data_IF_074595517811
#
_entry.id   IF_074595517811
#
_cell.length_a   1.000
_cell.length_b   1.000
_cell.length_c   1.000
_cell.angle_alpha   90.00
_cell.angle_beta   90.00
_cell.angle_gamma   90.00
#
_symmetry.space_group_name_H-M   'P 1'
#
loop_
_entity.id
_entity.type
_entity.pdbx_description
1 polymer ?
#
# COMPACT_ATOMS: atom_id res chain seq x y z
N UNK A 1 -17.80 25.34 -10.21
CA UNK A 1 -17.38 23.99 -10.66
C UNK A 1 -17.57 24.08 -12.13
N UNK A 2 -17.37 24.08 -13.06
CA UNK A 2 -17.08 24.39 -14.39
C UNK A 2 -18.14 23.40 -15.35
N UNK A 3 -18.84 24.09 -16.02
CA UNK A 3 -20.13 23.19 -16.82
C UNK A 3 -19.47 21.71 -17.12
N UNK A 4 -18.17 21.45 -17.88
CA UNK A 4 -17.55 20.31 -18.24
C UNK A 4 -17.33 19.54 -16.80
N UNK A 5 -17.29 19.82 -15.89
CA UNK A 5 -16.51 19.23 -14.66
C UNK A 5 -18.21 18.58 -14.42
N UNK A 6 -19.17 19.40 -14.50
CA UNK A 6 -20.50 18.59 -13.93
C UNK A 6 -20.88 18.04 -15.24
N UNK A 7 -21.30 17.80 -16.09
CA UNK A 7 -21.44 17.17 -17.60
C UNK A 7 -20.45 15.96 -17.67
N UNK A 8 -19.35 15.73 -16.76
CA UNK A 8 -18.78 14.91 -16.67
C UNK A 8 -19.18 13.48 -15.31
N UNK A 9 -19.27 14.21 -14.04
CA UNK A 9 -20.14 13.58 -13.68
C UNK A 9 -21.45 12.81 -13.76
N UNK A 10 -22.19 13.79 -14.60
CA UNK A 10 -23.30 13.15 -15.12
C UNK A 10 -23.02 12.02 -16.15
N UNK A 11 -22.17 12.14 -16.69
CA UNK A 11 -22.13 11.27 -17.58
C UNK A 11 -21.21 9.68 -16.60
N UNK A 12 -21.00 9.91 -15.61
CA UNK A 12 -20.28 8.24 -15.03
C UNK A 12 -22.31 8.31 -14.06
N UNK A 13 -22.96 9.33 -13.53
CA UNK A 13 -24.11 8.66 -12.95
C UNK A 13 -24.85 7.80 -14.12
N UNK A 14 -25.13 8.37 -15.42
CA UNK A 14 -25.76 7.47 -16.38
C UNK A 14 -24.99 5.82 -16.46
N UNK A 15 -23.54 5.88 -16.72
CA UNK A 15 -23.29 4.78 -16.96
C UNK A 15 -23.16 3.67 -15.78
N UNK A 16 -23.04 4.31 -14.28
CA UNK A 16 -23.37 3.82 -13.23
C UNK A 16 -24.93 3.48 -12.97
N UNK A 17 -25.89 4.06 -13.44
CA UNK A 17 -27.19 3.81 -13.10
C UNK A 17 -27.95 2.84 -13.58
N UNK A 18 -27.06 2.17 -14.90
CA UNK A 18 -27.71 0.98 -15.95
C UNK A 18 -27.67 -0.20 -15.39
N UNK A 19 -28.86 -0.58 -15.41
CA UNK A 19 -28.98 -2.18 -14.63
C UNK A 19 -28.21 -3.16 -14.91
N UNK A 20 -27.58 -3.29 -15.77
CA UNK A 20 -26.07 -3.85 -16.31
C UNK A 20 -25.00 -2.69 -16.96
N UNK A 21 -23.86 -2.94 -16.13
CA UNK A 21 -23.11 -1.69 -15.87
C UNK A 21 -22.31 -2.36 -17.24
N UNK A 22 -21.88 -1.36 -18.60
CA UNK A 22 -21.17 -1.46 -19.75
C UNK A 22 -19.76 -1.27 -19.18
N UNK A 23 -18.74 -2.06 -18.93
CA UNK A 23 -17.36 -1.97 -18.43
C UNK A 23 -16.70 -1.51 -19.83
N UNK A 24 -17.02 -1.45 -20.67
CA UNK A 24 -16.48 -1.18 -21.95
C UNK A 24 -16.09 0.48 -21.99
N UNK A 25 -17.26 0.97 -21.94
CA UNK A 25 -17.63 2.34 -21.53
C UNK A 25 -17.47 2.95 -19.79
N UNK A 26 -17.22 2.25 -19.11
CA UNK A 26 -17.14 2.60 -17.99
C UNK A 26 -15.28 3.17 -17.68
N UNK A 27 -14.80 2.09 -18.74
CA UNK A 27 -13.44 1.80 -18.58
C UNK A 27 -12.73 3.53 -19.37
N UNK A 28 -13.40 3.60 -20.39
CA UNK A 28 -13.12 4.53 -21.10
C UNK A 28 -13.49 5.89 -20.39
N UNK A 29 -14.29 6.09 -19.52
CA UNK A 29 -14.84 6.83 -18.50
C UNK A 29 -13.39 7.18 -17.63
N UNK A 30 -13.57 5.90 -16.79
CA UNK A 30 -12.21 5.91 -15.79
C UNK A 30 -10.71 5.97 -16.38
N UNK A 31 -10.62 6.09 -17.35
CA UNK A 31 -9.12 6.21 -18.20
C UNK A 31 -8.50 7.68 -18.09
N UNK A 32 -10.11 8.59 -18.30
CA UNK A 32 -9.20 10.14 -17.87
C UNK A 32 -9.27 10.75 -16.77
N UNK A 33 -8.98 9.66 -15.50
CA UNK A 33 -9.16 9.95 -14.11
C UNK A 33 -10.95 10.14 -13.60
N UNK A 34 -10.97 9.62 -12.39
CA UNK A 34 -12.76 9.76 -12.05
C UNK A 34 -12.92 10.62 -11.11
N UNK A 35 -14.32 11.82 -11.00
CA UNK A 35 -14.05 12.83 -10.16
C UNK A 35 -14.34 12.50 -8.96
N UNK A 36 -14.15 13.40 -8.02
CA UNK A 36 -13.87 12.92 -6.59
C UNK A 36 -15.20 13.39 -5.89
N UNK A 37 -16.05 13.58 -6.75
CA UNK A 37 -17.31 14.07 -5.99
C UNK A 37 -18.45 12.87 -5.99
N UNK A 38 -19.18 12.57 -4.94
CA UNK A 38 -20.36 11.65 -5.13
C UNK A 38 -19.85 9.83 -4.62
N UNK A 39 -18.33 9.52 -4.21
CA UNK A 39 -18.32 8.42 -4.37
C UNK A 39 -17.76 7.88 -5.34
N UNK A 40 -18.26 8.39 -6.31
CA UNK A 40 -18.25 7.90 -7.72
C UNK A 40 -16.73 6.71 -8.02
N UNK A 41 -15.45 7.26 -7.66
CA UNK A 41 -14.00 6.93 -7.75
C UNK A 41 -14.09 4.93 -6.97
N UNK A 42 -14.64 5.05 -5.10
CA UNK A 42 -14.53 4.14 -4.59
C UNK A 42 -15.90 3.07 -5.36
N UNK A 43 -16.88 3.40 -6.04
CA UNK A 43 -17.88 2.50 -6.88
C UNK A 43 -17.10 1.69 -7.92
N UNK A 44 -16.82 2.89 -9.00
CA UNK A 44 -16.29 2.19 -10.01
C UNK A 44 -14.80 1.45 -9.72
N UNK A 45 -13.66 1.78 -8.78
CA UNK A 45 -13.04 0.49 -8.36
C UNK A 45 -13.02 -0.52 -8.05
N UNK A 46 -14.12 -0.44 -6.76
CA UNK A 46 -14.47 -1.81 -6.65
C UNK A 46 -15.51 -2.71 -8.07
N UNK A 47 -16.01 -2.10 -9.13
CA UNK A 47 -16.53 -2.75 -10.10
C UNK A 47 -15.13 -3.41 -11.05
N UNK A 48 -14.10 -2.04 -11.49
CA UNK A 48 -12.84 -2.10 -12.20
C UNK A 48 -12.15 -3.36 -11.19
N UNK A 49 -11.82 -3.74 -10.16
CA UNK A 49 -10.94 -5.05 -9.44
C UNK A 49 -12.25 -5.87 -9.00
N UNK A 50 -13.20 -6.67 -10.45
CA UNK A 50 -13.76 -7.06 -9.49
C UNK A 50 -14.80 -8.02 -8.48
N UNK A 51 -14.97 -7.00 -7.70
CA UNK A 51 -15.67 -6.98 -6.42
C UNK A 51 -16.86 -6.82 -6.45
N UNK A 52 -17.43 -5.73 -7.48
CA UNK A 52 -18.85 -5.84 -7.55
C UNK A 52 -19.37 -6.55 -8.95
N UNK A 53 -20.06 -7.03 -8.93
CA UNK A 53 -20.25 -7.82 -10.90
C UNK A 53 -21.02 -6.61 -11.31
N UNK A 54 -21.49 -6.81 -12.25
CA UNK A 54 -21.60 -5.73 -13.36
C UNK A 54 -23.22 -5.48 -13.83
N UNK A 55 -23.88 -6.75 -13.27
CA UNK A 55 -25.40 -6.37 -12.63
C UNK A 55 -25.59 -5.77 -11.30
N UNK A 56 -26.42 -4.93 -11.14
CA UNK A 56 -26.71 -4.30 -9.95
C UNK A 56 -27.74 -5.05 -9.21
N UNK A 57 -28.54 -5.63 -9.89
CA UNK A 57 -29.29 -6.49 -8.92
C UNK A 57 -28.93 -7.73 -8.12
N UNK A 58 -27.73 -7.63 -8.65
CA UNK A 58 -26.51 -9.03 -7.63
C UNK A 58 -25.76 -8.01 -6.54
N UNK A 59 -25.70 -7.26 -6.19
CA UNK A 59 -24.74 -5.99 -5.37
C UNK A 59 -25.36 -6.49 -4.08
N UNK A 60 -26.69 -6.61 -3.64
CA UNK A 60 -27.05 -6.90 -2.17
C UNK A 60 -26.65 -8.08 -1.61
N UNK A 61 -27.26 -9.31 -2.56
CA UNK A 61 -26.64 -10.27 -2.04
C UNK A 61 -24.80 -10.86 -2.35
N UNK A 62 -24.33 -10.11 -3.14
CA UNK A 62 -22.91 -10.47 -3.20
C UNK A 62 -22.17 -9.35 -2.29
N UNK A 63 -22.25 -8.47 -1.78
CA UNK A 63 -22.19 -7.45 -0.93
C UNK A 63 -22.05 -8.00 0.68
N UNK A 64 -23.61 -8.54 0.76
CA UNK A 64 -23.87 -9.27 2.18
C UNK A 64 -22.96 -10.44 2.36
N UNK A 65 -22.57 -11.21 1.68
CA UNK A 65 -22.05 -12.61 1.52
C UNK A 65 -20.41 -12.27 1.96
N UNK A 66 -20.11 -11.50 1.22
CA UNK A 66 -18.53 -11.17 1.14
C UNK A 66 -18.23 -10.20 2.42
N UNK A 67 -19.27 -9.33 2.95
CA UNK A 67 -18.98 -9.16 4.55
C UNK A 67 -19.01 -9.57 5.75
N UNK A 68 -20.04 -10.62 5.32
CA UNK A 68 -19.93 -11.80 6.23
C UNK A 68 -19.34 -12.63 6.81
N UNK A 69 -18.40 -13.23 5.19
CA UNK A 69 -17.18 -13.87 4.80
C UNK A 69 -16.08 -13.15 5.82
N UNK A 70 -15.76 -11.82 5.25
CA UNK A 70 -15.12 -11.17 6.27
C UNK A 70 -14.72 -10.97 7.43
N UNK A 71 -16.33 -10.92 8.21
CA UNK A 71 -16.58 -10.56 9.67
C UNK A 71 -16.29 -12.17 10.42
N UNK A 72 -16.55 -13.44 9.20
CA UNK A 72 -16.27 -14.75 9.97
C UNK A 72 -14.41 -14.82 10.00
N UNK A 73 -13.74 -14.73 8.77
CA UNK A 73 -12.01 -14.49 9.01
C UNK A 73 -11.56 -12.90 10.19
N UNK A 74 -12.32 -12.12 10.42
CA UNK A 74 -11.99 -11.59 11.94
C UNK A 74 -11.80 -12.55 13.18
N UNK A 75 -13.17 -13.19 13.21
CA UNK A 75 -13.43 -14.58 13.90
C UNK A 75 -12.33 -15.47 14.40
N UNK A 76 -12.18 -16.35 13.02
CA UNK A 76 -11.49 -16.86 13.28
C UNK A 76 -9.72 -16.74 13.48
N UNK A 77 -9.83 -15.63 12.92
CA UNK A 77 -7.68 -15.20 12.32
C UNK A 77 -7.66 -14.53 14.01
N UNK A 78 -8.26 -13.82 14.69
CA UNK A 78 -7.91 -12.90 15.38
C UNK A 78 -7.99 -13.43 17.00
N UNK A 79 -7.90 -14.41 16.89
CA UNK A 79 -8.46 -14.99 18.57
C UNK A 79 -7.22 -15.68 18.84
N UNK A 80 -7.02 -15.46 20.15
CA UNK A 80 -5.48 -15.99 20.68
C UNK A 80 -6.11 -17.49 21.39
N UNK A 81 -5.46 -18.18 21.43
CA UNK A 81 -5.10 -19.69 21.77
C UNK A 81 -5.71 -19.61 23.09
N UNK A 82 -5.46 -18.84 23.97
CA UNK A 82 -6.22 -19.46 25.58
C UNK A 82 -7.84 -18.50 25.46
N UNK A 83 -8.26 -18.07 25.16
CA UNK A 83 -9.52 -17.20 24.96
C UNK A 83 -10.70 -18.30 24.10
N UNK A 84 -10.03 -18.92 22.70
CA UNK A 84 -10.52 -19.69 22.14
C UNK A 84 -11.39 -20.81 23.15
N UNK A 85 -10.73 -21.35 24.13
CA UNK A 85 -11.02 -22.45 25.11
C UNK A 85 -12.17 -21.53 26.50
N UNK A 86 -11.73 -19.96 26.41
CA UNK A 86 -12.89 -19.98 27.85
C UNK A 86 -14.04 -19.74 27.18
N UNK A 87 -14.42 -19.64 25.94
CA UNK A 87 -15.85 -19.19 25.33
C UNK A 87 -15.94 -20.80 24.52
N UNK A 88 -15.36 -21.41 24.78
CA UNK A 88 -16.28 -22.84 24.61
C UNK A 88 -16.59 -23.67 25.84
N UNK A 89 -16.69 -23.42 26.96
CA UNK A 89 -17.19 -24.02 28.26
C UNK A 89 -15.87 -24.81 29.04
N UNK A 90 -15.06 -24.74 28.67
CA UNK A 90 -13.84 -25.75 28.57
C UNK A 90 -12.95 -25.76 30.08
N UNK A 91 -13.05 -26.56 30.38
CA UNK A 91 -13.08 -25.89 32.26
C UNK A 91 -11.16 -25.80 32.02
N UNK A 92 -10.66 -25.22 32.96
CA UNK A 92 -9.20 -25.12 33.36
C UNK A 92 -8.03 -26.11 33.16
N UNK A 93 -8.47 -27.48 33.97
CA UNK A 93 -8.24 -28.45 33.76
C UNK A 93 -7.89 -29.23 32.48
N UNK A 94 -8.38 -29.24 31.61
CA UNK A 94 -8.30 -29.22 30.17
C UNK A 94 -7.73 -29.11 29.17
N UNK A 95 -7.15 -27.73 29.95
CA UNK A 95 -6.11 -26.90 29.04
C UNK A 95 -5.00 -27.47 29.17
N UNK A 96 -4.45 -28.48 30.20
CA UNK A 96 -3.04 -28.56 30.19
C UNK A 96 -2.43 -29.58 29.53
N UNK A 97 -2.88 -30.79 28.93
CA UNK A 97 -2.55 -31.77 28.42
C UNK A 97 -2.66 -31.63 27.00
N UNK A 98 -2.89 -31.13 25.81
CA UNK A 98 -3.17 -30.93 24.80
C UNK A 98 -2.90 -30.29 24.11
N UNK A 99 -2.51 -29.00 24.49
CA UNK A 99 -1.71 -28.05 23.68
C UNK A 99 -1.04 -26.39 24.89
N UNK A 100 0.47 -26.62 24.47
CA UNK A 100 1.42 -25.59 25.35
C UNK A 100 2.10 -24.79 24.93
N UNK A 101 2.57 -23.72 25.21
CA UNK A 101 3.38 -22.70 24.42
C UNK A 101 4.63 -23.51 24.39
N UNK A 102 5.14 -24.67 24.90
CA UNK A 102 6.62 -25.38 24.81
C UNK A 102 5.89 -26.58 23.79
N UNK A 103 5.37 -26.88 23.58
CA UNK A 103 4.97 -28.12 22.51
C UNK A 103 5.57 -28.35 21.29
N UNK A 104 6.41 -29.56 21.11
CA UNK A 104 7.07 -29.11 20.00
C UNK A 104 6.83 -29.92 18.89
N UNK A 105 5.29 -29.94 18.65
CA UNK A 105 4.09 -30.10 17.50
C UNK A 105 4.51 -28.73 16.56
N UNK A 106 4.57 -28.98 15.56
CA UNK A 106 4.48 -28.05 14.56
C UNK A 106 3.02 -27.20 14.33
N UNK A 107 1.98 -28.30 14.43
CA UNK A 107 0.65 -28.05 14.04
C UNK A 107 -0.23 -27.61 15.62
N UNK A 108 1.05 -27.30 16.66
CA UNK A 108 0.22 -26.62 17.53
C UNK A 108 0.03 -25.08 17.34
N UNK A 109 -1.11 -24.86 17.79
CA UNK A 109 -1.84 -23.79 17.95
C UNK A 109 -0.98 -22.41 19.10
N UNK A 110 -0.11 -22.49 19.20
CA UNK A 110 0.75 -21.65 19.84
C UNK A 110 1.95 -21.58 18.90
N UNK A 111 2.19 -22.49 17.92
CA UNK A 111 3.59 -22.59 17.32
C UNK A 111 2.95 -21.76 16.23
N UNK A 112 1.82 -21.87 15.50
CA UNK A 112 1.01 -20.76 14.49
C UNK A 112 0.70 -19.42 15.55
N UNK A 113 0.42 -19.50 16.41
CA UNK A 113 0.30 -17.83 17.06
C UNK A 113 1.62 -17.22 16.82
N UNK A 114 2.84 -18.02 17.48
CA UNK A 114 4.02 -17.12 17.34
C UNK A 114 4.49 -16.77 15.82
N UNK A 115 4.37 -17.83 14.91
CA UNK A 115 4.69 -17.38 13.58
C UNK A 115 3.63 -16.25 13.05
N UNK A 116 2.56 -16.41 13.40
CA UNK A 116 1.51 -15.17 13.70
C UNK A 116 2.05 -13.85 13.82
N UNK A 117 2.81 -14.09 15.03
CA UNK A 117 3.11 -12.58 15.33
C UNK A 117 4.58 -12.27 15.01
N UNK A 118 5.54 -12.98 14.43
CA UNK A 118 6.44 -12.29 13.88
C UNK A 118 6.12 -11.96 12.16
N UNK A 119 5.18 -12.43 11.53
CA UNK A 119 4.35 -12.15 10.73
C UNK A 119 4.13 -10.62 10.53
N UNK A 120 2.85 -10.10 11.99
CA UNK A 120 2.34 -9.00 12.64
C UNK A 120 3.04 -7.81 13.16
N UNK A 121 4.68 -8.22 13.52
CA UNK A 121 5.65 -7.20 13.52
C UNK A 121 6.19 -6.65 12.58
N UNK A 122 6.39 -7.50 11.17
CA UNK A 122 6.60 -7.17 10.39
C UNK A 122 5.67 -6.42 9.80
N UNK A 123 4.56 -6.51 9.54
CA UNK A 123 3.35 -5.60 9.20
C UNK A 123 3.40 -4.02 9.83
N UNK A 124 3.20 -4.19 10.94
CA UNK A 124 3.47 -3.25 12.35
C UNK A 124 3.89 -1.89 11.86
N UNK A 125 5.43 -2.53 11.55
CA UNK A 125 6.27 -1.76 11.46
C UNK A 125 6.40 -0.76 10.27
N UNK A 126 5.62 -1.47 9.17
CA UNK A 126 5.51 -0.73 7.72
C UNK A 126 3.76 -0.04 7.55
N UNK A 127 3.13 -0.71 8.26
CA UNK A 127 2.01 0.57 8.10
C UNK A 127 1.80 1.68 9.14
N UNK A 128 2.79 1.72 10.25
CA UNK A 128 3.33 2.77 10.95
C UNK A 128 4.01 3.97 10.51
N UNK A 129 4.40 3.62 8.95
CA UNK A 129 5.36 4.15 8.10
C UNK A 129 4.23 4.47 6.91
N UNK A 130 2.80 4.32 6.71
CA UNK A 130 2.21 4.45 5.87
C UNK A 130 1.69 5.89 5.60
N UNK A 131 2.32 6.53 4.02
CA UNK A 131 2.26 7.80 4.06
C UNK A 131 2.43 8.81 5.02
N UNK A 132 3.16 8.70 5.85
CA UNK A 132 3.90 9.61 7.02
C UNK A 132 3.10 11.12 6.64
N UNK A 133 3.19 11.47 5.52
CA UNK A 133 2.77 13.44 5.28
C UNK A 133 1.18 13.31 5.40
N UNK A 134 0.70 12.40 5.16
CA UNK A 134 -0.61 12.38 5.16
C UNK A 134 -1.27 12.32 6.78
N UNK A 135 -1.62 13.06 7.44
CA UNK A 135 -2.83 12.89 8.73
C UNK A 135 -3.81 11.35 8.75
N UNK A 136 -4.77 11.56 7.76
CA UNK A 136 -5.44 10.41 7.82
C UNK A 136 -5.33 9.20 8.38
N UNK A 137 -4.08 8.51 7.92
CA UNK A 137 -4.26 7.38 8.54
C UNK A 137 -3.84 7.08 9.91
N UNK A 138 -3.15 8.28 10.54
CA UNK A 138 -3.20 8.61 12.25
C UNK A 138 -4.49 8.84 12.81
N UNK A 139 -5.48 9.35 12.31
CA UNK A 139 -6.49 9.70 12.97
C UNK A 139 -7.40 8.61 13.15
N UNK A 140 -8.36 8.80 13.91
CA UNK A 140 -8.98 7.23 14.26
C UNK A 140 -10.36 7.24 13.48
N UNK A 141 -10.44 6.21 13.24
CA UNK A 141 -12.18 5.68 12.30
C UNK A 141 -13.61 5.96 12.77
N UNK A 142 -14.25 6.74 12.13
CA UNK A 142 -15.49 6.57 12.37
C UNK A 142 -16.28 5.16 12.84
N UNK A 143 -15.57 3.98 12.20
CA UNK A 143 -16.17 2.66 11.83
C UNK A 143 -15.40 1.83 12.60
N UNK A 144 -14.85 1.66 14.21
CA UNK A 144 -13.84 0.93 14.61
C UNK A 144 -14.33 -0.43 14.41
N UNK A 145 -13.87 -1.38 14.64
CA UNK A 145 -13.96 -3.08 14.40
C UNK A 145 -14.32 -3.23 16.04
N UNK A 146 -15.64 -3.02 16.46
CA UNK A 146 -16.63 -3.54 17.64
C UNK A 146 -16.19 -4.33 17.97
N UNK A 147 -15.91 -6.50 16.97
CA UNK A 147 -15.74 -7.16 17.85
C UNK A 147 -14.14 -7.31 18.65
N UNK A 148 -13.08 -6.43 18.19
CA UNK A 148 -12.08 -6.50 18.99
C UNK A 148 -11.77 -5.28 19.96
N UNK A 149 -12.48 -4.19 19.79
CA UNK A 149 -12.59 -2.99 20.40
C UNK A 149 -13.70 -2.89 21.79
N UNK A 150 -14.58 -3.88 21.44
CA UNK A 150 -15.97 -4.34 22.95
C UNK A 150 -15.15 -4.77 23.67
N UNK A 151 -14.76 -4.09 25.20
CA UNK A 151 -14.26 -4.62 26.46
C UNK A 151 -14.46 -5.64 26.88
N UNK A 152 -16.17 -5.92 26.61
CA UNK A 152 -16.45 -7.17 26.72
C UNK A 152 -16.42 -8.65 25.90
N UNK A 153 -15.35 -8.14 24.83
CA UNK A 153 -14.93 -9.45 24.35
C UNK A 153 -13.95 -9.46 24.95
N UNK A 154 -13.60 -10.67 25.46
CA UNK A 154 -11.90 -10.35 25.56
C UNK A 154 -11.02 -11.16 24.23
N UNK A 155 -11.26 -9.98 23.34
CA UNK A 155 -10.01 -10.07 22.35
C UNK A 155 -9.14 -9.18 22.65
N UNK A 156 -8.00 -9.70 22.42
CA UNK A 156 -6.73 -8.85 22.20
C UNK A 156 -6.90 -8.16 21.04
N UNK A 157 -6.76 -6.92 20.80
CA UNK A 157 -6.55 -6.01 19.70
C UNK A 157 -4.88 -6.25 19.29
N UNK A 158 -4.71 -6.31 17.80
CA UNK A 158 -3.04 -6.55 17.19
C UNK A 158 -2.54 -5.61 17.92
N UNK A 159 -2.49 -4.61 18.21
CA UNK A 159 -1.80 -3.69 18.89
C UNK A 159 -0.87 -4.25 20.37
N UNK A 160 -1.86 -4.19 21.17
CA UNK A 160 -1.49 -4.91 22.06
C UNK A 160 -0.80 -6.32 22.17
N UNK A 161 -1.03 -7.57 20.71
CA UNK A 161 -0.06 -8.65 20.57
C UNK A 161 1.09 -7.83 20.33
N UNK A 162 1.58 -7.15 19.60
CA UNK A 162 2.21 -6.40 19.32
C UNK A 162 3.52 -5.57 20.09
N UNK A 163 2.51 -5.02 21.22
CA UNK A 163 3.20 -4.71 22.39
C UNK A 163 3.81 -5.73 23.32
N UNK A 164 3.47 -6.88 23.86
CA UNK A 164 2.98 -7.68 24.22
C UNK A 164 4.38 -8.61 23.54
N UNK A 165 4.64 -8.78 22.52
CA UNK A 165 5.32 -9.46 21.93
C UNK A 165 6.82 -8.89 21.78
N UNK A 166 7.18 -7.57 21.85
CA UNK A 166 8.07 -6.58 21.47
C UNK A 166 8.53 -6.51 23.01
N UNK A 167 7.97 -6.77 24.28
CA UNK A 167 8.16 -6.41 25.82
C UNK A 167 8.98 -7.65 25.71
N UNK A 168 8.15 -8.81 25.65
CA UNK A 168 8.91 -9.84 26.15
C UNK A 168 10.42 -10.61 25.01
N UNK A 169 10.38 -9.88 24.08
CA UNK A 169 11.80 -10.24 23.21
C UNK A 169 12.48 -9.32 24.17
N UNK A 170 12.38 -7.95 24.44
CA UNK A 170 13.45 -7.43 25.08
C UNK A 170 14.09 -7.60 26.60
N UNK A 171 12.96 -8.51 26.91
CA UNK A 171 13.53 -8.89 28.71
C UNK A 171 14.71 -9.98 28.10
N UNK A 172 14.44 -10.75 27.52
CA UNK A 172 14.77 -12.47 26.90
C UNK A 172 16.59 -11.95 26.39
N UNK A 173 16.38 -10.26 25.68
CA UNK A 173 17.62 -9.77 25.31
C UNK A 173 18.93 -9.92 26.84
N UNK A 174 18.20 -9.27 27.86
CA UNK A 174 18.52 -8.47 29.14
C UNK A 174 19.03 -9.56 29.73
N UNK A 175 18.41 -10.88 29.67
CA UNK A 175 18.75 -11.96 30.56
C UNK A 175 20.02 -12.97 30.25
N UNK A 176 20.41 -12.53 28.59
CA UNK A 176 21.58 -13.05 27.60
C UNK A 176 22.53 -12.60 27.82
N UNK A 177 22.72 -11.55 28.64
CA UNK A 177 24.30 -10.89 28.17
C UNK A 177 25.19 -10.77 29.58
N UNK A 178 24.18 -11.33 30.78
CA UNK A 178 25.16 -11.26 32.12
C UNK A 178 26.10 -9.86 32.35
N UNK A 179 25.91 -8.83 31.95
CA UNK A 179 26.90 -7.52 31.85
C UNK A 179 26.16 -6.67 32.38
N UNK A 180 25.93 -6.05 33.09
CA UNK A 180 25.10 -5.18 34.26
C UNK A 180 25.64 -3.75 33.73
N UNK A 181 25.77 -3.22 32.10
CA UNK A 181 25.58 -2.04 31.94
C UNK A 181 24.12 -1.15 31.64
N UNK A 182 24.21 -0.50 32.65
CA UNK A 182 22.62 0.22 32.84
C UNK A 182 23.06 1.64 31.37
N UNK A 183 22.76 1.06 30.29
CA UNK A 183 22.27 2.29 29.50
C UNK A 183 21.06 2.22 29.95
N UNK A 184 20.98 3.50 30.14
CA UNK A 184 19.57 3.85 29.84
C UNK A 184 19.04 3.85 28.39
N UNK A 185 17.84 3.79 28.58
CA UNK A 185 16.89 3.08 27.42
C UNK A 185 17.50 4.94 26.42
N UNK A 186 17.77 4.30 25.37
CA UNK A 186 18.07 5.51 24.62
C UNK A 186 16.57 5.20 23.78
N UNK A 187 16.10 6.53 24.30
CA UNK A 187 15.20 6.87 23.37
C UNK A 187 15.63 6.98 21.73
N UNK A 188 14.82 6.16 20.95
CA UNK A 188 15.40 6.14 19.47
C UNK A 188 13.96 7.15 19.37
N UNK A 189 13.89 8.17 19.74
CA UNK A 189 12.68 8.84 19.12
C UNK A 189 13.12 9.06 17.38
N UNK A 190 12.38 7.79 16.70
CA UNK A 190 12.28 7.94 15.37
C UNK A 190 11.08 8.80 15.15
N UNK A 191 11.26 10.25 14.95
CA UNK A 191 9.99 10.84 14.44
C UNK A 191 9.17 10.79 13.53
N UNK A 192 8.61 9.83 13.11
CA UNK A 192 8.10 8.94 12.31
C UNK A 192 6.99 7.48 12.51
N UNK A 193 6.98 7.75 14.42
CA UNK A 193 6.08 6.12 14.94
C UNK A 193 5.13 7.12 15.44
N UNK A 194 3.75 6.54 14.71
CA UNK A 194 2.18 6.81 14.70
C UNK A 194 2.22 7.32 16.03
N UNK A 195 1.81 8.52 16.80
CA UNK A 195 1.18 7.95 18.42
C UNK A 195 0.00 7.20 18.98
N UNK A 196 0.22 6.20 19.51
CA UNK A 196 -1.09 5.25 20.00
C UNK A 196 -2.53 6.18 20.30
N UNK A 197 -3.19 6.41 19.44
CA UNK A 197 -4.46 6.39 20.23
C UNK A 197 -5.26 5.65 21.69
N UNK A 198 -5.66 6.76 22.68
CA UNK A 198 -6.77 6.38 23.70
C UNK A 198 -7.32 5.13 23.32
N UNK A 199 -7.30 4.57 24.33
CA UNK A 199 -8.16 3.39 24.53
C UNK A 199 -9.56 3.03 24.23
N UNK A 200 -10.33 2.11 23.30
CA UNK A 200 -11.61 2.51 22.69
C UNK A 200 -11.59 3.28 21.34
N UNK A 201 -10.41 3.71 20.90
CA UNK A 201 -10.37 4.55 19.72
C UNK A 201 -9.17 3.74 18.69
N UNK A 202 -9.26 3.56 17.39
CA UNK A 202 -8.96 2.49 16.23
C UNK A 202 -8.47 3.82 15.27
N UNK A 203 -6.93 3.53 15.10
CA UNK A 203 -6.10 4.57 14.08
C UNK A 203 -6.80 3.64 12.41
N UNK A 204 -7.20 4.39 11.66
CA UNK A 204 -7.23 3.67 10.54
C UNK A 204 -5.80 3.15 9.68
N UNK A 205 -4.55 3.19 10.32
CA UNK A 205 -3.32 2.21 10.02
C UNK A 205 -3.57 0.98 10.61
N UNK A 206 -4.41 0.68 12.10
CA UNK A 206 -4.63 -0.46 12.63
C UNK A 206 -5.53 -1.35 11.84
N UNK A 207 -6.33 -0.63 11.28
CA UNK A 207 -7.40 -0.91 10.08
C UNK A 207 -6.38 -1.65 9.04
N UNK A 208 -5.93 -1.11 8.51
CA UNK A 208 -4.97 -1.61 7.45
C UNK A 208 -4.01 -2.58 7.66
N UNK A 209 -3.42 -2.44 8.90
CA UNK A 209 -2.59 -3.83 9.77
C UNK A 209 -3.51 -5.19 9.73
N UNK A 210 -4.50 -5.01 9.94
CA UNK A 210 -5.42 -6.18 10.15
C UNK A 210 -5.95 -6.80 8.99
N UNK A 211 -6.07 -5.83 7.95
CA UNK A 211 -6.86 -6.09 6.22
C UNK A 211 -5.34 -7.03 6.09
N UNK A 212 -4.04 -6.73 6.09
CA UNK A 212 -2.79 -7.36 5.93
C UNK A 212 -2.73 -8.77 6.62
N UNK A 213 -2.96 -8.45 7.96
CA UNK A 213 -2.80 -9.74 8.62
C UNK A 213 -3.65 -10.96 8.14
N UNK A 214 -4.72 -10.61 7.97
CA UNK A 214 -5.92 -11.62 7.51
C UNK A 214 -5.60 -12.09 6.28
N UNK A 215 -4.65 -10.90 5.41
CA UNK A 215 -4.25 -11.56 4.27
C UNK A 215 -3.29 -12.79 3.66
N UNK A 216 -2.06 -12.22 5.03
CA UNK A 216 -0.88 -12.83 4.95
C UNK A 216 -1.40 -14.41 5.71
N UNK A 217 -2.69 -14.74 6.29
CA UNK A 217 -2.85 -15.41 7.28
C UNK A 217 -3.84 -16.84 6.32
N UNK A 218 -4.25 -15.99 5.53
CA UNK A 218 -5.17 -16.65 4.25
C UNK A 218 -4.18 -17.37 3.02
N UNK A 219 -3.10 -16.38 2.64
CA UNK A 219 -2.52 -16.69 1.51
C UNK A 219 -0.73 -17.10 1.94
N UNK A 220 -0.71 -18.35 3.10
CA UNK A 220 0.80 -18.95 3.89
C UNK A 220 1.75 -18.97 2.50
N UNK A 221 1.61 -19.59 1.50
CA UNK A 221 2.47 -19.87 0.68
C UNK A 221 3.07 -18.23 0.11
N UNK A 222 2.82 -17.14 0.55
CA UNK A 222 3.29 -15.83 0.15
C UNK A 222 3.12 -14.67 0.92
N UNK A 223 2.69 -15.21 2.35
CA UNK A 223 2.40 -14.13 3.33
C UNK A 223 2.01 -12.93 3.64
N UNK A 224 3.09 -11.96 4.00
CA UNK A 224 3.52 -10.43 4.00
C UNK A 224 4.68 -10.13 3.27
N UNK A 225 4.61 -9.86 2.40
CA UNK A 225 5.90 -9.12 1.57
C UNK A 225 6.17 -7.50 1.96
N UNK A 226 7.27 -7.04 2.50
CA UNK A 226 7.12 -5.44 2.62
C UNK A 226 6.78 -4.60 1.46
N UNK A 227 5.91 -3.96 1.59
CA UNK A 227 5.49 -2.94 0.61
C UNK A 227 3.73 -2.85 0.08
N UNK A 228 3.55 -4.35 0.15
CA UNK A 228 2.15 -4.55 0.31
C UNK A 228 0.79 -3.37 0.85
N UNK A 229 2.04 -3.34 2.32
CA UNK A 229 0.76 -1.66 2.66
C UNK A 229 0.76 -0.39 1.76
N UNK A 230 1.86 -0.28 0.80
CA UNK A 230 1.82 1.14 -0.28
C UNK A 230 1.15 0.38 -1.49
N UNK A 231 0.04 -1.15 -1.51
CA UNK A 231 -0.75 -1.31 -2.43
C UNK A 231 -2.20 -1.02 -1.44
N UNK A 232 -2.29 -1.59 -0.41
CA UNK A 232 -3.37 -1.25 0.19
C UNK A 232 -3.60 -0.10 0.72
N UNK A 233 -3.11 1.14 1.05
CA UNK A 233 -2.77 1.99 1.20
C UNK A 233 -4.39 3.31 0.49
N UNK A 234 -4.10 3.15 -0.74
CA UNK A 234 -4.13 3.93 -1.79
C UNK A 234 -6.26 3.21 -1.70
N UNK A 235 -5.84 2.10 -1.89
CA UNK A 235 -7.66 1.24 -1.80
C UNK A 235 -7.97 1.38 -0.46
N UNK A 236 -7.57 1.55 0.41
CA UNK A 236 -8.45 1.72 1.71
C UNK A 236 -9.19 3.06 1.96
N UNK A 237 -7.64 3.85 1.48
CA UNK A 237 -8.25 5.41 1.84
C UNK A 237 -9.18 6.15 0.57
N UNK A 238 -9.32 5.61 -0.42
CA UNK A 238 -10.39 6.01 -1.26
C UNK A 238 -11.62 5.12 -0.70
N UNK A 239 -11.78 4.02 0.11
CA UNK A 239 -13.31 3.64 0.58
C UNK A 239 -13.37 4.42 1.70
N UNK A 240 -12.59 4.38 2.30
CA UNK A 240 -12.90 5.09 3.85
C UNK A 240 -12.68 6.57 4.03
N UNK A 241 -12.80 7.12 2.94
CA UNK A 241 -13.47 8.60 2.68
C UNK A 241 -14.35 9.05 1.63
N UNK A 242 -14.93 8.05 1.37
CA UNK A 242 -16.49 7.47 0.24
C UNK A 242 -17.58 8.71 1.37
N UNK A 243 -17.99 9.62 0.52
CA UNK A 243 -19.03 10.56 1.39
C UNK A 243 -19.82 9.67 1.40
N UNK A 244 -20.15 8.37 0.97
CA UNK A 244 -21.51 7.83 1.46
C UNK A 244 -21.22 7.12 2.46
N UNK A 245 -21.88 7.08 3.75
CA UNK A 245 -21.58 6.34 5.11
C UNK A 245 -22.24 4.66 4.85
N UNK A 246 -22.60 4.40 4.19
CA UNK A 246 -23.30 3.19 3.77
C UNK A 246 -22.04 2.37 3.57
N UNK A 247 -21.24 2.97 2.53
CA UNK A 247 -20.05 2.54 1.92
C UNK A 247 -18.63 2.64 2.92
N UNK A 248 -18.84 3.53 2.95
CA UNK A 248 -17.62 4.51 4.18
C UNK A 248 -17.81 2.88 5.43
N UNK A 249 -18.66 3.02 5.81
CA UNK A 249 -19.31 1.52 7.11
C UNK A 249 -18.52 0.40 6.59
N UNK A 250 -18.32 0.20 5.71
CA UNK A 250 -17.69 -1.27 5.44
C UNK A 250 -16.21 -1.21 4.72
N UNK A 251 -15.79 0.49 4.69
CA UNK A 251 -14.30 0.35 3.45
C UNK A 251 -13.14 -0.86 4.28
N UNK A 252 -13.06 -1.24 5.53
CA UNK A 252 -11.89 -2.79 5.77
C UNK A 252 -12.92 -3.90 5.15
N UNK A 253 -13.80 -4.21 5.04
CA UNK A 253 -14.28 -5.46 4.24
C UNK A 253 -14.02 -5.87 2.64
N UNK A 254 -14.55 -4.25 2.16
CA UNK A 254 -14.52 -4.26 0.71
C UNK A 254 -12.95 -3.97 0.12
N UNK A 255 -12.19 -3.36 0.81
CA UNK A 255 -10.58 -3.06 0.55
C UNK A 255 -9.64 -4.68 0.91
N UNK A 256 -10.30 -5.46 2.06
CA UNK A 256 -9.91 -6.46 1.83
C UNK A 256 -9.48 -7.39 0.45
N UNK A 257 -11.67 -7.48 -0.12
CA UNK A 257 -11.45 -8.21 -1.31
C UNK A 257 -10.85 -7.51 -2.37
N UNK A 258 -11.17 -6.15 -2.68
CA UNK A 258 -10.47 -5.18 -3.64
C UNK A 258 -8.99 -5.64 -3.80
N UNK A 259 -8.11 -5.57 -2.45
CA UNK A 259 -6.95 -5.63 -2.34
C UNK A 259 -6.88 -7.19 -2.99
N UNK A 260 -7.19 -8.38 -2.11
CA UNK A 260 -7.33 -9.59 -2.45
C UNK A 260 -7.03 -9.71 -3.99
N UNK A 261 -8.28 -9.12 -4.64
CA UNK A 261 -8.92 -9.78 -6.57
C UNK A 261 -7.44 -8.92 -7.05
N UNK A 262 -6.73 -7.62 -6.64
CA UNK A 262 -5.36 -6.48 -7.24
C UNK A 262 -4.25 -7.81 -7.16
N UNK A 263 -4.39 -8.66 -6.18
CA UNK A 263 -2.95 -9.24 -5.22
C UNK A 263 -2.64 -10.64 -6.22
N UNK A 264 -4.16 -11.25 -6.79
CA UNK A 264 -4.48 -12.41 -7.51
C UNK A 264 -3.60 -12.23 -8.46
N UNK A 265 -3.63 -10.78 -9.33
CA UNK A 265 -3.18 -10.71 -10.81
C UNK A 265 -1.37 -10.07 -10.45
N UNK A 266 -0.84 -9.66 -9.58
CA UNK A 266 0.73 -9.05 -8.90
C UNK A 266 1.16 -10.01 -8.16
N UNK A 267 0.64 -10.77 -7.64
CA UNK A 267 1.51 -11.86 -6.49
C UNK A 267 2.85 -12.11 -6.83
N UNK A 268 3.15 -12.77 -8.42
CA UNK A 268 4.03 -13.17 -8.63
C UNK A 268 5.51 -12.45 -8.50
N UNK A 269 4.83 -10.80 -9.01
CA UNK A 269 6.01 -10.04 -8.56
C UNK A 269 6.62 -10.16 -7.06
N UNK A 270 5.90 -10.68 -5.82
CA UNK A 270 6.35 -10.92 -4.58
C UNK A 270 6.72 -12.57 -4.14
N UNK A 271 6.95 -13.50 -5.45
CA UNK A 271 7.35 -14.57 -4.90
C UNK A 271 8.59 -14.76 -5.38
N UNK A 272 9.67 -14.49 -4.64
CA UNK A 272 11.65 -14.38 -4.75
C UNK A 272 11.35 -15.73 -6.07
N UNK A 273 10.66 -16.95 -5.96
CA UNK A 273 11.15 -18.12 -6.24
C UNK A 273 10.92 -18.03 -8.39
N UNK A 274 9.86 -16.81 -8.46
CA UNK A 274 8.97 -16.64 -10.10
C UNK A 274 10.41 -15.95 -10.20
N UNK A 275 11.18 -15.01 -9.63
CA UNK A 275 11.81 -13.68 -10.05
C UNK A 275 12.32 -13.89 -11.74
N UNK A 276 12.52 -14.93 -12.10
CA UNK A 276 13.76 -15.26 -12.93
C UNK A 276 12.86 -16.10 -14.61
N UNK A 277 11.59 -15.73 -13.94
CA UNK A 277 10.60 -17.13 -14.21
C UNK A 277 9.38 -15.50 -15.66
N UNK A 278 8.82 -15.95 -16.68
CA UNK A 278 8.13 -15.25 -17.84
C UNK A 278 7.60 -14.46 -17.34
N UNK A 279 6.78 -15.22 -16.08
CA UNK A 279 5.63 -14.26 -14.97
C UNK A 279 6.21 -13.57 -13.87
N UNK A 280 7.70 -13.86 -14.14
CA UNK A 280 8.24 -12.81 -12.91
C UNK A 280 8.41 -11.13 -12.99
N UNK A 281 9.13 -10.95 -12.03
CA UNK A 281 9.59 -9.29 -12.01
C UNK A 281 10.60 -9.10 -13.01
N UNK A 282 11.52 -10.06 -12.75
CA UNK A 282 13.17 -9.62 -13.66
C UNK A 282 12.69 -9.93 -15.21
N UNK A 283 11.52 -10.49 -15.38
CA UNK A 283 11.30 -10.31 -16.88
C UNK A 283 10.13 -8.79 -17.72
N UNK A 284 9.09 -8.86 -16.61
CA UNK A 284 8.60 -7.56 -16.54
C UNK A 284 10.37 -6.37 -16.63
N UNK A 285 10.65 -6.10 -15.91
CA UNK A 285 11.91 -5.28 -16.08
C UNK A 285 12.63 -5.08 -17.13
N UNK A 286 12.73 -6.29 -17.99
CA UNK A 286 13.40 -6.60 -19.17
C UNK A 286 12.24 -5.91 -20.07
N UNK A 287 10.88 -5.94 -19.89
CA UNK A 287 9.88 -6.07 -21.05
C UNK A 287 9.90 -4.08 -20.98
N UNK A 288 10.52 -3.69 -19.76
CA UNK A 288 10.36 -1.94 -19.83
C UNK A 288 11.14 -1.56 -20.68
N UNK A 289 12.51 -2.33 -20.60
CA UNK A 289 13.88 -1.86 -21.95
C UNK A 289 13.46 -2.39 -23.42
N UNK A 290 12.78 -3.70 -23.17
CA UNK A 290 12.46 -4.10 -24.81
C UNK A 290 11.42 -3.28 -25.10
N UNK A 291 10.67 -2.25 -24.31
CA UNK A 291 9.62 -1.53 -25.04
C UNK A 291 10.33 0.36 -25.33
N UNK A 292 11.11 0.29 -23.87
CA UNK A 292 12.08 1.66 -24.72
C UNK A 292 12.96 1.33 -26.22
N UNK A 293 13.92 0.07 -25.76
CA UNK A 293 13.87 0.36 -27.17
C UNK A 293 13.48 0.07 -28.13
N UNK A 294 12.42 -0.24 -28.40
CA UNK A 294 11.38 0.23 -29.41
C UNK A 294 11.00 1.42 -29.49
N UNK A 295 10.30 1.83 -28.38
CA UNK A 295 9.92 3.27 -28.49
C UNK A 295 10.93 4.56 -28.95
N UNK A 296 12.42 4.43 -28.28
CA UNK A 296 13.32 5.21 -27.82
C UNK A 296 14.62 4.86 -28.11
N UNK A 297 15.26 4.50 -29.05
CA UNK A 297 16.59 3.77 -29.20
C UNK A 297 17.75 4.42 -29.17
N UNK A 298 17.59 5.36 -28.82
CA UNK A 298 18.73 6.68 -28.51
C UNK A 298 18.98 6.27 -26.88
N UNK A 299 18.19 6.79 -26.31
CA UNK A 299 17.67 6.50 -25.01
C UNK A 299 18.03 5.58 -24.21
N UNK A 300 17.56 4.23 -24.93
CA UNK A 300 18.02 3.15 -24.17
C UNK A 300 19.45 2.77 -24.46
N UNK A 301 20.30 3.11 -25.65
CA UNK A 301 21.26 2.88 -26.18
C UNK A 301 22.28 3.83 -24.88
N UNK A 302 22.03 4.77 -24.38
CA UNK A 302 22.45 5.77 -23.59
C UNK A 302 22.67 5.10 -21.92
N UNK A 303 21.32 4.51 -21.58
CA UNK A 303 21.66 3.68 -20.56
C UNK A 303 22.42 2.62 -20.34
N UNK A 304 22.35 1.90 -21.74
CA UNK A 304 22.81 0.26 -21.73
C UNK A 304 24.33 0.98 -21.74
N UNK A 305 25.29 2.06 -22.37
CA UNK A 305 26.46 2.94 -22.35
C UNK A 305 27.06 2.55 -21.03
N UNK A 306 26.00 3.65 -20.20
CA UNK A 306 26.16 3.60 -18.56
C UNK A 306 26.06 2.46 -17.91
N UNK A 307 25.90 1.56 -18.26
CA UNK A 307 25.09 0.01 -17.56
C UNK A 307 24.60 0.40 -16.33
N UNK A 308 23.68 1.02 -16.71
CA UNK A 308 22.10 1.13 -16.15
C UNK A 308 21.03 0.14 -16.13
N UNK A 309 20.76 -0.38 -15.32
CA UNK A 309 20.10 -2.07 -15.66
C UNK A 309 18.88 -1.29 -15.08
N UNK A 310 17.37 -1.99 -15.64
CA UNK A 310 16.26 -1.75 -15.31
C UNK A 310 15.72 -1.98 -13.59
N UNK A 311 16.62 -3.19 -13.21
CA UNK A 311 16.36 -3.43 -11.95
C UNK A 311 16.84 -2.60 -10.65
N UNK A 312 17.48 -0.85 -10.74
CA UNK A 312 18.06 -0.03 -10.29
C UNK A 312 16.64 1.06 -10.00
N UNK A 313 16.12 1.06 -10.79
CA UNK A 313 14.61 1.65 -10.59
C UNK A 313 13.19 1.00 -11.16
N UNK A 314 13.54 0.26 -12.03
CA UNK A 314 11.94 -0.17 -12.23
C UNK A 314 11.52 -1.29 -11.75
N UNK A 315 12.15 -1.96 -10.64
CA UNK A 315 11.81 -3.06 -9.44
C UNK A 315 10.77 -2.41 -8.96
N UNK A 316 10.94 -1.04 -8.10
CA UNK A 316 10.00 -0.60 -7.38
C UNK A 316 8.28 0.24 -8.08
N UNK A 317 8.85 0.78 -8.67
CA UNK A 317 8.06 0.79 -10.50
C UNK A 317 6.75 0.10 -10.26
N UNK A 318 7.30 -1.08 -10.41
CA UNK A 318 6.57 -2.27 -11.18
C UNK A 318 5.79 -3.35 -10.04
N UNK A 319 6.94 -3.07 -9.27
CA UNK A 319 6.04 -4.17 -8.33
C UNK A 319 5.29 -3.30 -6.79
N UNK A 320 5.25 -2.19 -7.02
CA UNK A 320 4.46 -1.02 -6.10
C UNK A 320 3.48 -0.29 -6.40
N UNK A 321 3.72 -0.55 -8.39
CA UNK A 321 2.38 -0.24 -8.89
C UNK A 321 2.69 1.56 -8.75
N UNK A 322 4.06 2.32 -8.62
CA UNK A 322 4.15 3.27 -9.05
C UNK A 322 3.80 3.87 -7.15
N UNK A 323 3.34 3.07 -6.43
CA UNK A 323 2.75 4.38 -4.96
C UNK A 323 3.64 4.68 -4.52
N UNK A 324 4.98 4.45 -4.43
CA UNK A 324 5.99 4.79 -3.59
C UNK A 324 6.96 6.62 -4.26
N UNK A 325 6.27 6.47 -5.74
CA UNK A 325 6.85 7.18 -6.41
C UNK A 325 5.89 9.14 -6.63
N UNK A 326 5.39 8.99 -6.28
CA UNK A 326 3.92 9.72 -6.39
C UNK A 326 3.40 9.72 -5.14
N UNK A 327 2.44 11.62 -4.87
CA UNK A 327 1.73 11.53 -3.45
C UNK A 327 0.54 10.51 -4.08
N UNK A 328 -0.38 10.73 -2.76
CA UNK A 328 -1.15 9.85 -3.07
C UNK A 328 -2.20 10.37 -3.76
N UNK A 329 -2.53 11.37 -3.96
CA UNK A 329 -3.81 12.10 -4.61
C UNK A 329 -3.45 11.57 -6.50
N UNK A 330 -1.62 11.43 -6.97
CA UNK A 330 -1.35 11.17 -8.08
C UNK A 330 -1.37 9.96 -8.54
N UNK A 331 -1.09 9.18 -7.27
CA UNK A 331 -1.08 7.44 -7.20
C UNK A 331 -2.88 7.08 -7.55
N UNK A 332 -3.88 7.85 -7.08
CA UNK A 332 -4.82 7.71 -7.16
C UNK A 332 -5.17 7.93 -8.70
N UNK A 333 -4.40 9.03 -9.26
CA UNK A 333 -5.39 9.32 -10.43
C UNK A 333 -4.15 8.70 -11.61
N UNK A 334 -3.40 8.10 -11.12
CA UNK A 334 -2.55 6.86 -11.83
C UNK A 334 -3.08 5.57 -11.97
N UNK A 335 -3.82 5.71 -10.85
CA UNK A 335 -4.52 3.89 -10.72
C UNK A 335 -6.19 4.18 -11.53
N UNK A 336 -6.84 5.10 -11.25
CA UNK A 336 -8.10 5.88 -12.16
C UNK A 336 -7.67 4.90 -13.53
N UNK A 337 -6.71 5.02 -14.32
CA UNK A 337 -6.12 4.51 -15.58
C UNK A 337 -5.76 3.25 -15.84
N UNK A 338 -4.75 3.17 -14.59
CA UNK A 338 -4.26 1.55 -14.76
C UNK A 338 -5.30 0.50 -14.30
N UNK A 339 -6.07 0.59 -13.41
CA UNK A 339 -7.21 -0.17 -14.05
C UNK A 339 -8.67 -0.19 -14.32
N UNK A 340 -8.62 0.84 -15.42
CA UNK A 340 -9.55 0.84 -15.98
C UNK A 340 -8.87 0.50 -17.77
N UNK A 341 -7.34 0.48 -17.94
CA UNK A 341 -7.39 -0.51 -18.86
C UNK A 341 -7.73 -1.61 -18.86
N UNK A 342 -7.22 -2.39 -20.34
CA UNK A 342 -7.61 -3.98 -20.22
C UNK A 342 -6.73 -4.76 -19.76
N UNK A 343 -5.61 -3.95 -20.47
CA UNK A 343 -3.89 -4.94 -19.73
C UNK A 343 -3.24 -3.99 -19.49
N UNK A 344 -3.97 -4.00 -18.18
CA UNK A 344 -3.41 -3.18 -16.94
C UNK A 344 -1.49 -2.79 -16.57
N UNK A 345 -1.50 -3.86 -16.90
CA UNK A 345 0.27 -4.26 -16.20
C UNK A 345 1.09 -3.55 -17.58
N UNK A 346 0.64 -4.39 -18.88
CA UNK A 346 1.58 -3.72 -20.22
C UNK A 346 1.34 -2.15 -20.22
N UNK A 347 0.22 -1.67 -19.79
CA UNK A 347 -0.16 -0.18 -19.66
C UNK A 347 0.88 0.24 -18.39
N UNK A 348 0.93 -0.16 -17.60
CA UNK A 348 2.18 0.20 -16.56
C UNK A 348 3.37 0.22 -16.86
N UNK A 349 4.11 -0.85 -17.82
CA UNK A 349 5.15 -0.45 -18.32
C UNK A 349 4.98 0.49 -19.77
N UNK A 350 4.43 1.01 -20.33
CA UNK A 350 4.56 1.87 -21.25
C UNK A 350 4.09 3.19 -20.49
N UNK A 351 3.74 3.40 -19.00
CA UNK A 351 4.03 4.48 -18.03
C UNK A 351 5.23 4.65 -17.54
N UNK A 352 6.02 3.74 -17.27
CA UNK A 352 7.29 3.49 -16.72
C UNK A 352 8.32 4.09 -18.09
N UNK A 353 8.01 3.61 -19.18
CA UNK A 353 8.97 3.64 -20.55
C UNK A 353 8.34 5.64 -20.63
N UNK A 354 7.11 5.96 -20.69
CA UNK A 354 6.66 7.73 -20.51
C UNK A 354 7.21 8.16 -19.81
N UNK A 355 6.92 7.69 -18.85
CA UNK A 355 8.25 8.44 -17.41
C UNK A 355 9.89 8.86 -17.75
N UNK A 356 10.49 7.72 -18.16
CA UNK A 356 11.64 7.56 -18.99
C UNK A 356 11.73 9.14 -20.19
N UNK A 357 10.93 8.97 -20.95
CA UNK A 357 10.67 9.64 -22.60
C UNK A 357 10.78 11.09 -21.67
N UNK A 358 9.83 11.27 -20.89
CA UNK A 358 9.65 12.70 -20.54
C UNK A 358 10.87 13.62 -20.15
N UNK A 359 11.90 12.66 -19.41
CA UNK A 359 13.13 13.17 -19.38
C UNK A 359 14.04 12.72 -19.94
N UNK A 360 14.25 12.35 -21.44
CA UNK A 360 14.91 12.40 -22.16
C UNK A 360 16.46 13.23 -22.08
N UNK A 361 15.75 14.62 -22.46
CA UNK A 361 16.93 15.14 -22.31
C UNK A 361 18.11 15.34 -21.21
N UNK A 362 17.28 15.50 -20.22
CA UNK A 362 18.03 15.05 -18.95
C UNK A 362 19.61 14.12 -18.97
N UNK A 363 18.51 12.50 -19.10
CA UNK A 363 19.19 11.53 -19.14
C UNK A 363 20.27 11.72 -20.40
N UNK A 364 19.96 11.62 -21.52
CA UNK A 364 21.12 12.00 -22.73
C UNK A 364 22.20 12.61 -22.16
N UNK A 365 21.79 13.56 -21.43
CA UNK A 365 23.30 14.66 -21.26
C UNK A 365 23.79 14.55 -19.85
N UNK A 366 22.89 13.55 -19.00
CA UNK A 366 23.06 13.22 -17.64
C UNK A 366 24.96 12.15 -18.08
N UNK A 367 25.58 12.31 -16.42
CA UNK A 367 26.59 11.03 -16.68
C UNK A 367 25.79 10.16 -15.81
N UNK A 368 26.52 8.46 -15.25
CA UNK A 368 25.92 7.56 -14.62
C UNK A 368 25.31 7.92 -13.76
N UNK A 369 25.91 8.97 -12.66
CA UNK A 369 25.73 9.39 -11.12
C UNK A 369 24.76 10.01 -10.83
N UNK A 370 23.76 10.77 -11.79
CA UNK A 370 23.14 12.02 -12.43
C UNK A 370 22.03 11.44 -12.73
N UNK A 371 22.32 10.63 -13.97
CA UNK A 371 21.07 9.84 -14.32
C UNK A 371 20.40 8.69 -13.53
N UNK A 372 21.15 7.56 -12.57
CA UNK A 372 20.60 6.96 -11.60
C UNK A 372 20.15 7.71 -10.04
N UNK A 373 20.67 9.25 -10.16
CA UNK A 373 20.19 9.78 -9.27
C UNK A 373 18.92 10.56 -9.44
N UNK A 374 18.76 10.54 -10.53
CA UNK A 374 17.08 11.07 -11.62
C UNK A 374 16.23 10.11 -10.97
N UNK A 375 16.85 8.45 -11.74
CA UNK A 375 15.81 7.83 -11.98
C UNK A 375 15.39 7.04 -10.30
N UNK A 376 16.18 7.24 -9.55
CA UNK A 376 16.20 6.79 -8.13
C UNK A 376 15.20 7.69 -7.09
N UNK A 377 15.26 8.97 -6.95
CA UNK A 377 15.06 9.95 -6.86
C UNK A 377 12.99 10.73 -7.14
N UNK A 378 12.95 9.78 -8.30
CA UNK A 378 11.36 10.09 -8.59
C UNK A 378 10.42 9.54 -7.29
N UNK A 379 10.97 8.99 -6.20
CA UNK A 379 10.60 8.45 -4.82
C UNK A 379 10.48 9.54 -3.86
N UNK A 380 11.76 10.34 -4.11
CA UNK A 380 12.11 11.27 -3.10
C UNK A 380 11.70 12.25 -2.57
N UNK A 381 10.55 12.69 -3.04
CA UNK A 381 9.58 13.78 -2.35
C UNK A 381 9.61 13.25 -1.28
N UNK A 382 8.84 12.26 -0.68
CA UNK A 382 8.16 12.05 0.47
C UNK A 382 9.91 12.18 1.56
N UNK A 383 10.85 12.33 1.31
CA UNK A 383 11.91 12.47 2.48
C UNK A 383 12.45 14.12 1.92
N UNK A 384 12.21 14.75 0.48
CA UNK A 384 12.47 16.19 0.60
C UNK A 384 11.90 16.95 1.61
N UNK A 385 10.61 16.73 1.56
CA UNK A 385 9.28 17.32 2.64
C UNK A 385 9.93 17.07 4.32
N UNK A 386 10.92 16.22 4.33
CA UNK A 386 11.12 15.76 6.17
C UNK A 386 12.16 16.93 6.35
N UNK A 387 12.50 17.69 5.36
CA UNK A 387 14.42 18.25 5.71
C UNK A 387 13.55 19.77 6.14
N UNK A 388 12.44 20.39 6.10
CA UNK A 388 12.39 21.72 6.05
C UNK A 388 11.45 21.98 7.34
N UNK A 389 12.16 21.60 8.57
CA UNK A 389 11.35 21.60 9.95
C UNK A 389 12.32 22.73 10.26
N UNK A 390 11.58 24.14 10.73
CA UNK A 390 12.12 25.31 11.03
C UNK A 390 13.24 24.81 12.37
N UNK A 391 14.57 25.57 11.72
CA UNK A 391 16.20 25.67 12.98
C UNK A 391 15.29 26.70 13.45
N UNK A 392 15.39 26.98 14.88
CA UNK A 392 14.83 28.28 15.62
C UNK A 392 15.59 29.28 15.67
N UNK A 393 15.31 30.19 16.34
CA UNK A 393 16.18 31.64 15.97
C UNK A 393 17.56 31.43 16.00
N UNK A 394 18.66 31.23 15.06
CA UNK A 394 20.09 31.71 15.16
C UNK A 394 20.49 32.95 15.07
N UNK A 395 20.66 33.53 16.77
CA UNK A 395 21.27 34.63 16.58
C UNK A 395 22.57 35.24 15.46
N UNK A 396 22.36 36.57 15.51
CA UNK A 396 22.64 37.53 14.48
C UNK A 396 24.26 37.37 15.28
N UNK A 397 25.34 36.69 14.93
CA UNK A 397 26.79 37.10 14.95
C UNK A 397 27.53 35.98 13.79
N UNK A 398 27.89 36.34 12.95
CA UNK A 398 29.00 36.11 11.87
C UNK A 398 28.61 35.98 10.87
N UNK A 399 29.16 37.33 10.25
CA UNK A 399 29.44 37.58 8.69
C UNK A 399 30.47 37.19 8.30
N UNK A 400 30.20 35.82 7.92
CA UNK A 400 31.12 35.03 6.38
C UNK A 400 30.83 34.46 5.33
N UNK A 401 31.30 35.62 4.67
CA UNK A 401 30.69 35.66 3.09
C UNK A 401 31.02 34.30 2.70
N UNK A 402 30.07 33.27 2.92
CA UNK A 402 30.25 31.82 1.80
C UNK A 402 29.08 31.86 1.42
N UNK A 403 29.53 31.97 -0.04
CA UNK A 403 28.08 31.99 -1.27
C UNK A 403 28.13 30.58 -2.06
N UNK A 404 27.51 29.99 -1.03
CA UNK A 404 27.24 28.40 -1.31
C UNK A 404 26.55 28.45 -2.30
N UNK A 405 26.69 27.94 -3.49
CA UNK A 405 25.98 28.07 -4.95
C UNK A 405 24.59 27.36 -4.65
N UNK A 406 23.36 28.11 -4.53
CA UNK A 406 22.28 27.27 -4.65
C UNK A 406 21.87 26.36 -5.55
N UNK A 407 22.55 25.09 -4.63
CA UNK A 407 21.77 23.93 -5.38
C UNK A 407 20.65 23.96 -5.92
N UNK A 408 19.96 24.28 -7.45
CA UNK A 408 19.18 24.24 -7.96
C UNK A 408 18.55 22.79 -7.28
N UNK A 409 17.62 23.07 -6.34
CA UNK A 409 17.02 21.00 -6.25
C UNK A 409 16.02 20.76 -7.24
N UNK A 410 16.65 19.97 -8.24
CA UNK A 410 16.34 19.36 -9.42
C UNK A 410 15.09 18.62 -8.81
N UNK A 411 13.89 19.83 -8.58
CA UNK A 411 12.44 19.08 -8.87
C UNK A 411 12.26 18.18 -9.84
N UNK A 412 11.68 16.86 -9.69
CA UNK A 412 11.59 15.77 -10.81
C UNK A 412 10.70 16.62 -12.26
N UNK A 413 11.10 17.08 -13.42
CA UNK A 413 10.63 17.85 -14.07
C UNK A 413 8.98 17.88 -14.34
N UNK A 414 8.44 16.72 -13.93
CA UNK A 414 6.79 16.90 -13.99
C UNK A 414 6.10 15.97 -13.00
N UNK A 415 5.87 17.15 -12.50
CA UNK A 415 4.45 17.71 -11.54
C UNK A 415 3.27 16.51 -11.98
N UNK A 416 2.92 16.97 -13.30
CA UNK A 416 2.03 16.60 -14.28
C UNK A 416 1.73 15.35 -14.87
N UNK A 417 1.51 14.58 -13.56
CA UNK A 417 0.79 12.85 -14.07
C UNK A 417 -0.41 13.02 -14.97
N UNK A 418 -0.87 13.55 -15.76
CA UNK A 418 -2.01 13.85 -16.58
C UNK A 418 -0.90 13.60 -17.59
N UNK A 419 0.08 14.20 -18.09
CA UNK A 419 0.96 14.49 -19.29
C UNK A 419 1.92 13.17 -19.31
N UNK A 420 2.21 12.21 -18.35
CA UNK A 420 2.66 11.08 -17.98
C UNK A 420 1.84 9.85 -18.69
N UNK A 421 0.33 9.68 -18.11
CA UNK A 421 -0.69 9.59 -18.85
C UNK A 421 -0.76 9.82 -20.07
N UNK A 422 -1.01 10.66 -20.77
CA UNK A 422 -1.29 10.92 -22.16
C UNK A 422 0.00 10.59 -22.72
N UNK A 423 1.20 10.42 -22.79
CA UNK A 423 2.29 9.92 -22.81
C UNK A 423 2.39 8.46 -23.05
N UNK A 424 1.88 7.91 -21.88
CA UNK A 424 1.57 5.80 -22.10
C UNK A 424 0.80 5.85 -23.12
N UNK A 425 -0.72 6.38 -22.81
CA UNK A 425 -1.18 6.28 -24.53
C UNK A 425 -1.08 6.55 -25.50
N UNK A 426 -0.24 7.53 -26.12
CA UNK A 426 0.09 8.00 -27.01
C UNK A 426 1.70 6.51 -27.60
N UNK A 427 1.91 6.18 -26.70
CA UNK A 427 3.03 4.48 -27.09
C UNK A 427 2.31 3.69 -27.03
N UNK A 428 1.07 3.50 -26.53
CA UNK A 428 0.21 2.69 -26.85
C UNK A 428 -0.70 2.93 -27.95
N UNK A 429 -0.84 3.91 -28.24
CA UNK A 429 -1.93 3.48 -29.60
C UNK A 429 -0.66 3.66 -30.77
N UNK A 430 0.36 3.91 -30.97
CA UNK A 430 1.56 3.72 -31.89
C UNK A 430 2.27 2.29 -32.23
N UNK A 431 1.48 1.24 -31.19
CA UNK A 431 1.95 -0.17 -31.23
C UNK A 431 2.00 -1.02 -32.66
#
# INVERSE_FOLDING_TARGET
MSTLYKNRIEEFRIALNEPKISLTKLRELCFSGIPFEGGLRSLCWKILLNYLPLEQAQWSSSLKKQRETYAQFLKEMIIQPGIAKANLGIFREDVTLEDHPLNPNPDSRWNTYFKDNEVLLQIDKDVRRLYPDMAFFQRPTDYPCLLIMDPQNEFETLRRRVEQTTLKSQTVAHNRSGVTNVCSPRKTTSASEYEVLPNGCEAHWEVVERILFIYAKLNPGIAYVQGMNEIVGPVYYTFATDPNTEWKEHAEADTFFCFTNLMSEIRDNFIKSLDDSQCGITYKMENVYSTLKEKDMDLYLKLQEQNIKPQFFAFRWLTLLLSQEFLLPDVIRIWDSLFSDVDRFDFLILVCCAMLILIRDQLLVGDFTINMRLLQTVGSFRKAARWELPLGPISKDRAGDFSVPKAQFLDYPISDVDLILKKAKELQDSA
#
